data_IF_447434228912
#
_entry.id   IF_447434228912
#
_cell.length_a   1.000
_cell.length_b   1.000
_cell.length_c   1.000
_cell.angle_alpha   90.00
_cell.angle_beta   90.00
_cell.angle_gamma   90.00
#
_symmetry.space_group_name_H-M   'P 1'
#
loop_
_entity.id
_entity.type
_entity.pdbx_description
1 polymer ?
#
# COMPACT_ATOMS: atom_id res chain seq x y z
N UNK A 1 3.82 -12.93 -2.44
CA UNK A 1 4.39 -11.73 -1.28
C UNK A 1 6.26 -11.49 -1.48
N UNK A 2 6.91 -12.42 -2.79
CA UNK A 2 8.22 -11.89 -2.79
C UNK A 2 8.07 -11.00 -3.89
N UNK A 3 7.55 -10.62 -4.45
CA UNK A 3 7.58 -9.24 -5.50
C UNK A 3 6.68 -7.84 -5.41
N UNK A 4 7.51 -6.53 -4.57
CA UNK A 4 6.91 -5.47 -4.76
C UNK A 4 6.84 -4.44 -5.46
N UNK A 5 7.85 -4.01 -4.93
CA UNK A 5 8.56 -2.89 -6.21
C UNK A 5 8.36 -3.48 -7.58
N UNK A 6 9.26 -4.34 -7.98
CA UNK A 6 9.05 -5.20 -9.51
C UNK A 6 8.36 -5.78 -9.32
N UNK A 7 7.38 -5.37 -9.81
CA UNK A 7 5.48 -5.88 -10.05
C UNK A 7 6.19 -6.91 -11.23
N UNK A 8 7.20 -6.74 -12.43
CA UNK A 8 7.32 -7.33 -13.27
C UNK A 8 7.69 -8.69 -13.16
N UNK A 9 8.43 -8.86 -12.17
CA UNK A 9 7.89 -10.25 -11.63
C UNK A 9 6.93 -10.92 -10.54
N UNK A 10 5.87 -10.31 -10.61
CA UNK A 10 4.59 -11.16 -10.50
C UNK A 10 3.97 -12.29 -10.49
N UNK A 11 4.19 -12.96 -9.63
CA UNK A 11 3.65 -14.40 -9.99
C UNK A 11 2.01 -15.41 -9.80
N UNK A 12 1.37 -13.97 -9.09
CA UNK A 12 -0.26 -14.60 -9.29
C UNK A 12 -0.48 -14.79 -10.30
N UNK A 13 -1.23 -15.81 -11.45
CA UNK A 13 -1.87 -16.06 -12.30
C UNK A 13 -3.07 -16.15 -12.28
N UNK A 14 -4.04 -15.40 -13.33
CA UNK A 14 -4.58 -15.60 -14.06
C UNK A 14 -5.64 -15.77 -15.76
N UNK A 15 -6.04 -17.39 -15.17
CA UNK A 15 -6.04 -18.58 -16.07
C UNK A 15 -7.09 -18.36 -16.70
N UNK A 16 -7.87 -18.04 -18.02
CA UNK A 16 -8.81 -17.90 -19.03
C UNK A 16 -9.42 -19.45 -18.66
N UNK A 17 -10.87 -19.44 -18.76
CA UNK A 17 -11.66 -20.72 -18.36
C UNK A 17 -12.32 -20.69 -20.00
N UNK A 18 -13.05 -21.58 -20.38
CA UNK A 18 -14.25 -21.66 -21.31
C UNK A 18 -15.18 -20.81 -21.98
N UNK A 19 -15.85 -20.38 -20.42
CA UNK A 19 -16.55 -19.36 -21.22
C UNK A 19 -15.67 -17.74 -20.66
N UNK A 20 -14.57 -18.00 -20.80
CA UNK A 20 -13.63 -16.47 -21.00
C UNK A 20 -13.70 -15.93 -19.67
N UNK A 21 -14.35 -16.45 -18.53
CA UNK A 21 -13.58 -16.27 -17.04
C UNK A 21 -12.54 -16.51 -16.34
N UNK A 22 -12.13 -15.93 -15.68
CA UNK A 22 -10.33 -16.13 -14.87
C UNK A 22 -10.70 -16.96 -13.60
N UNK A 23 -9.50 -18.02 -13.49
CA UNK A 23 -8.91 -18.51 -12.25
C UNK A 23 -7.50 -18.07 -11.54
N UNK A 24 -8.22 -17.63 -10.70
CA UNK A 24 -6.54 -16.86 -9.97
C UNK A 24 -5.85 -17.64 -9.06
N UNK A 25 -4.51 -18.21 -9.58
CA UNK A 25 -3.58 -18.86 -8.44
C UNK A 25 -2.54 -18.17 -7.62
N UNK A 26 -2.64 -18.17 -6.42
CA UNK A 26 -0.81 -17.75 -6.10
C UNK A 26 -1.03 -16.90 -4.96
N UNK A 27 -0.36 -16.10 -4.51
CA UNK A 27 -0.37 -15.19 -3.01
C UNK A 27 -0.23 -13.88 -3.26
N UNK A 28 -0.73 -13.14 -2.07
CA UNK A 28 -0.64 -11.72 -2.10
C UNK A 28 -0.17 -11.53 -0.58
N UNK A 29 0.50 -10.69 -0.17
CA UNK A 29 0.91 -9.81 0.99
C UNK A 29 0.72 -9.01 1.43
N UNK A 30 0.47 -7.96 2.38
CA UNK A 30 -0.02 -6.55 3.24
C UNK A 30 -0.94 -6.24 2.49
N UNK A 31 -2.46 -6.76 2.12
CA UNK A 31 -3.33 -6.35 1.79
C UNK A 31 -4.25 -5.75 2.59
N UNK A 32 -4.47 -4.38 2.71
CA UNK A 32 -5.19 -3.39 3.82
C UNK A 32 -6.49 -4.00 4.03
N UNK A 33 -7.15 -4.16 5.10
CA UNK A 33 -8.85 -4.64 5.14
C UNK A 33 -9.18 -5.65 4.19
N UNK A 34 -8.24 -6.26 3.65
CA UNK A 34 -8.82 -7.43 2.84
C UNK A 34 -10.38 -7.95 3.37
N UNK A 35 -10.02 -8.64 4.28
CA UNK A 35 -11.62 -9.76 4.33
C UNK A 35 -12.82 -8.88 4.73
N UNK A 36 -12.94 -7.41 5.04
CA UNK A 36 -13.82 -6.69 5.24
C UNK A 36 -14.54 -5.96 3.77
N UNK A 37 -13.42 -6.08 2.80
CA UNK A 37 -13.71 -5.17 1.49
C UNK A 37 -15.13 -6.57 0.50
N UNK A 38 -15.63 -6.03 -0.17
CA UNK A 38 -16.71 -6.43 -1.39
C UNK A 38 -16.15 -6.51 -2.34
N UNK A 39 -14.72 -5.53 -3.18
CA UNK A 39 -14.19 -5.68 -4.21
C UNK A 39 -12.92 -5.23 -4.01
N UNK A 40 -11.69 -5.97 -4.90
CA UNK A 40 -10.36 -6.00 -4.52
C UNK A 40 -9.92 -5.25 -6.24
N UNK A 41 -8.80 -4.36 -6.18
CA UNK A 41 -7.88 -4.53 -7.20
C UNK A 41 -6.91 -5.36 -7.26
N UNK A 42 -7.05 -6.10 -8.34
CA UNK A 42 -5.76 -7.49 -8.31
C UNK A 42 -5.51 -7.31 -9.34
N UNK A 43 -3.92 -7.29 -9.20
CA UNK A 43 -2.88 -7.18 -10.56
C UNK A 43 -2.71 -8.81 -10.36
N UNK A 44 -2.81 -9.66 -11.29
CA UNK A 44 -2.56 -10.85 -11.58
C UNK A 44 -1.56 -11.21 -13.21
N UNK A 45 -1.00 -12.13 -13.72
CA UNK A 45 -0.35 -12.47 -14.67
C UNK A 45 -1.66 -12.95 -15.68
N UNK A 46 -1.99 -12.87 -16.84
CA UNK A 46 -2.63 -13.05 -18.03
C UNK A 46 -2.13 -13.75 -18.85
N UNK A 47 -0.98 -13.60 -19.51
CA UNK A 47 -0.22 -13.65 -20.21
C UNK A 47 1.10 -15.25 -19.65
N UNK A 48 0.86 -15.83 -19.61
CA UNK A 48 2.16 -17.19 -19.11
C UNK A 48 3.68 -17.19 -19.83
N UNK A 49 3.79 -16.43 -21.02
CA UNK A 49 4.79 -16.55 -21.65
C UNK A 49 5.53 -14.99 -21.43
N UNK A 50 4.77 -14.39 -21.02
CA UNK A 50 5.52 -12.82 -20.65
C UNK A 50 5.96 -12.96 -19.65
N UNK A 51 7.32 -12.56 -19.42
CA UNK A 51 8.39 -12.53 -18.19
C UNK A 51 8.33 -11.04 -17.52
N UNK A 52 7.68 -9.93 -17.85
CA UNK A 52 7.70 -8.67 -18.08
C UNK A 52 6.74 -8.04 -17.28
N UNK A 53 6.43 -6.94 -17.21
CA UNK A 53 5.23 -5.76 -17.03
C UNK A 53 3.99 -6.09 -18.12
N UNK A 54 3.99 -6.53 -19.54
CA UNK A 54 3.08 -6.13 -20.42
C UNK A 54 2.04 -7.56 -19.98
N UNK A 55 2.68 -8.62 -19.54
CA UNK A 55 1.51 -9.46 -19.49
C UNK A 55 1.16 -9.47 -17.84
N UNK A 56 0.80 -8.27 -17.50
CA UNK A 56 0.16 -8.04 -16.34
C UNK A 56 -1.33 -7.59 -16.12
N UNK A 57 -2.17 -7.96 -16.19
CA UNK A 57 -3.62 -7.29 -16.43
C UNK A 57 -4.36 -7.24 -15.06
N UNK A 58 -4.96 -5.95 -14.68
CA UNK A 58 -5.69 -5.50 -13.50
C UNK A 58 -7.21 -6.06 -13.51
N UNK A 59 -7.93 -6.30 -12.32
CA UNK A 59 -8.94 -6.94 -12.20
C UNK A 59 -9.72 -5.91 -11.01
N UNK A 60 -11.12 -5.84 -10.88
CA UNK A 60 -12.50 -5.76 -9.89
C UNK A 60 -12.72 -7.06 -9.58
N UNK A 61 -11.88 -7.70 -8.57
CA UNK A 61 -12.56 -9.06 -8.31
C UNK A 61 -13.35 -8.38 -6.95
N UNK A 62 -14.78 -8.64 -7.37
CA UNK A 62 -15.46 -9.49 -6.02
C UNK A 62 -15.50 -10.61 -5.68
N UNK A 63 -15.72 -10.13 -3.78
CA UNK A 63 -15.77 -11.25 -2.96
C UNK A 63 -16.86 -11.05 -2.15
N UNK A 64 -17.17 -11.80 -0.89
CA UNK A 64 -17.90 -11.96 -0.05
C UNK A 64 -16.84 -11.36 1.01
N UNK A 65 -17.55 -10.56 2.04
CA UNK A 65 -16.35 -9.52 3.29
C UNK A 65 -16.60 -11.03 4.14
N UNK A 66 -15.70 -11.16 4.86
CA UNK A 66 -15.45 -11.97 6.28
C UNK A 66 -15.69 -10.78 7.39
N UNK A 67 -15.90 -11.54 8.14
CA UNK A 67 -15.53 -10.98 9.23
C UNK A 67 -13.81 -11.66 10.56
N UNK A 68 -14.25 -11.22 11.69
CA UNK A 68 -13.33 -12.09 12.37
C UNK A 68 -12.98 -13.49 12.68
N UNK A 69 -14.03 -14.16 12.75
CA UNK A 69 -13.96 -15.71 12.56
C UNK A 69 -13.64 -16.45 11.17
N UNK A 70 -14.10 -15.86 9.91
CA UNK A 70 -14.50 -16.26 8.93
C UNK A 70 -13.59 -15.24 8.45
N UNK A 71 -12.26 -14.54 8.08
CA UNK A 71 -12.06 -13.50 7.19
C UNK A 71 -12.19 -13.54 5.89
N UNK A 72 -12.52 -14.60 4.97
CA UNK A 72 -12.39 -15.07 3.41
C UNK A 72 -13.27 -16.34 3.27
N UNK A 73 -14.32 -16.06 3.39
CA UNK A 73 -15.72 -17.13 3.11
C UNK A 73 -16.19 -16.84 1.61
N UNK A 74 -14.96 -16.55 0.57
CA UNK A 74 -15.29 -16.94 -0.72
C UNK A 74 -14.75 -17.86 -1.33
N UNK A 75 -15.49 -19.01 -1.82
CA UNK A 75 -14.22 -19.96 -2.61
C UNK A 75 -12.70 -19.82 -3.49
N UNK A 76 -12.32 -20.77 -2.86
CA UNK A 76 -11.22 -20.06 -3.91
C UNK A 76 -10.07 -19.41 -2.99
N UNK A 77 -10.25 -18.85 -1.68
CA UNK A 77 -9.45 -17.60 -0.78
C UNK A 77 -9.57 -18.33 0.26
N UNK A 78 -8.42 -18.28 1.14
CA UNK A 78 -7.89 -18.37 2.50
C UNK A 78 -6.70 -17.28 2.40
N UNK A 79 -6.35 -17.07 3.91
CA UNK A 79 -5.54 -16.37 4.56
C UNK A 79 -5.38 -15.80 5.69
N UNK A 80 -4.57 -14.92 6.43
CA UNK A 80 -4.40 -14.69 7.91
C UNK A 80 -4.02 -13.31 7.78
N UNK A 81 -4.52 -12.30 9.41
CA UNK A 81 -4.01 -11.17 9.80
C UNK A 81 -2.65 -11.07 9.80
N UNK A 82 -2.13 -10.14 9.20
CA UNK A 82 -0.08 -9.70 9.50
C UNK A 82 -0.21 -8.83 10.70
N UNK A 83 -0.22 -9.40 11.77
CA UNK A 83 -0.41 -8.32 13.30
C UNK A 83 0.86 -6.89 12.66
N UNK A 84 0.62 -5.81 13.22
CA UNK A 84 1.55 -4.76 12.31
C UNK A 84 1.41 -3.45 13.99
N UNK A 85 2.32 -2.54 13.68
CA UNK A 85 2.54 -1.47 14.83
C UNK A 85 1.52 -0.24 14.15
N UNK A 86 0.66 -0.11 14.75
CA UNK A 86 -0.41 0.98 14.14
C UNK A 86 -1.55 0.29 13.61
N UNK A 87 -1.95 1.43 12.72
CA UNK A 87 -3.19 0.85 12.04
C UNK A 87 -4.25 -0.03 12.92
N UNK A 88 -4.56 0.44 14.03
CA UNK A 88 -5.44 0.02 14.59
C UNK A 88 -6.45 -0.57 14.58
N UNK A 89 -7.31 0.29 13.50
CA UNK A 89 -8.69 -0.18 13.03
C UNK A 89 -8.61 -0.57 11.26
N UNK A 90 -7.52 -0.70 10.76
CA UNK A 90 -7.23 -1.59 9.83
C UNK A 90 -6.34 -2.66 9.92
N UNK A 91 -7.08 -3.52 9.60
CA UNK A 91 -6.11 -5.03 9.56
C UNK A 91 -5.23 -5.23 7.85
N UNK A 92 -4.17 -5.85 8.14
CA UNK A 92 -3.30 -6.41 7.37
C UNK A 92 -3.38 -7.70 6.72
N UNK A 93 -3.46 -8.04 6.14
CA UNK A 93 -3.39 -9.33 5.52
C UNK A 93 -2.46 -10.49 4.77
N UNK A 94 -2.40 -11.71 4.49
CA UNK A 94 -1.65 -12.50 3.77
C UNK A 94 -2.50 -13.05 3.13
N UNK A 95 -2.80 -13.06 1.73
CA UNK A 95 -4.36 -13.66 1.04
C UNK A 95 -3.24 -14.81 0.23
N UNK A 96 -4.15 -16.50 0.39
CA UNK A 96 -4.07 -17.18 -0.91
C UNK A 96 -5.15 -17.09 -2.10
N UNK A 97 -4.93 -17.55 -3.26
CA UNK A 97 -5.66 -17.37 -4.41
C UNK A 97 -6.10 -19.22 -4.92
N UNK A 98 -6.76 -19.92 -4.58
CA UNK A 98 -6.68 -21.25 -5.21
C UNK A 98 -7.47 -21.69 -6.13
N UNK A 99 -7.87 -21.01 -7.21
CA UNK A 99 -8.75 -21.47 -8.17
C UNK A 99 -9.95 -20.35 -7.86
N UNK A 100 -9.37 -19.25 -7.42
CA UNK A 100 -10.32 -18.04 -7.25
C UNK A 100 -11.29 -17.29 -8.32
N UNK A 101 -12.14 -17.66 -8.44
CA UNK A 101 -13.36 -16.92 -9.92
C UNK A 101 -13.40 -15.84 -10.04
N UNK A 102 -12.99 -15.02 -10.65
CA UNK A 102 -12.90 -13.82 -11.19
C UNK A 102 -14.24 -13.78 -12.94
N UNK A 103 -14.98 -12.99 -12.78
CA UNK A 103 -15.56 -12.60 -14.24
C UNK A 103 -15.10 -11.45 -15.30
N UNK A 104 -15.01 -12.37 -16.20
CA UNK A 104 -14.69 -11.50 -17.31
C UNK A 104 -14.90 -10.19 -17.62
N UNK A 105 -16.09 -9.51 -16.92
CA UNK A 105 -16.11 -8.45 -17.08
C UNK A 105 -16.05 -7.76 -15.81
N UNK A 106 -15.19 -7.92 -15.23
CA UNK A 106 -14.25 -7.84 -14.02
C UNK A 106 -12.72 -7.10 -14.22
N UNK A 107 -12.60 -7.62 -15.73
CA UNK A 107 -11.48 -6.93 -16.33
C UNK A 107 -11.20 -5.70 -16.28
N UNK A 108 -10.55 -4.65 -15.59
CA UNK A 108 -10.28 -3.72 -15.77
C UNK A 108 -10.14 -2.87 -17.29
N UNK A 109 -11.07 -2.10 -18.03
CA UNK A 109 -11.05 -1.76 -18.96
C UNK A 109 -10.69 -2.88 -20.10
N UNK A 110 -11.37 -3.72 -19.80
CA UNK A 110 -11.98 -5.25 -21.14
C UNK A 110 -10.49 -5.79 -21.83
N UNK A 111 -9.46 -5.31 -21.46
CA UNK A 111 -7.99 -4.97 -22.42
C UNK A 111 -6.87 -6.27 -21.35
N UNK A 112 -6.40 -7.66 -21.24
CA UNK A 112 -5.24 -7.91 -21.09
C UNK A 112 -4.14 -7.24 -21.12
N UNK A 113 -3.09 -7.31 -20.58
CA UNK A 113 -1.67 -7.24 -20.80
C UNK A 113 -1.65 -4.63 -20.14
N UNK A 114 -2.69 -4.58 -19.91
CA UNK A 114 -2.89 -2.88 -19.17
C UNK A 114 -2.41 -2.48 -18.26
N UNK A 115 -2.45 -3.51 -16.82
CA UNK A 115 -2.65 -3.70 -15.95
C UNK A 115 -1.24 -2.79 -15.05
N UNK A 116 -0.18 -3.10 -15.41
CA UNK A 116 0.63 -2.21 -15.28
C UNK A 116 0.60 -0.85 -15.32
N UNK A 117 -0.01 -0.27 -16.63
CA UNK A 117 -0.08 0.89 -16.66
C UNK A 117 -1.13 1.60 -15.97
N UNK A 118 -2.53 1.00 -15.79
CA UNK A 118 -3.78 1.25 -14.81
C UNK A 118 -3.07 1.52 -13.43
N UNK A 119 -2.27 0.62 -13.10
CA UNK A 119 -1.38 0.50 -11.71
C UNK A 119 -0.87 2.11 -11.19
N UNK A 120 0.39 2.10 -12.17
CA UNK A 120 1.21 3.20 -12.16
C UNK A 120 0.17 4.61 -12.46
N UNK A 121 -0.45 4.29 -12.79
CA UNK A 121 -1.44 5.82 -12.87
C UNK A 121 -2.18 6.26 -11.28
N UNK A 122 -2.73 5.30 -10.60
CA UNK A 122 -3.01 5.13 -9.40
C UNK A 122 -1.80 5.59 -8.71
N UNK A 123 -0.31 5.31 -8.62
CA UNK A 123 0.52 5.30 -8.03
C UNK A 123 0.80 6.14 -7.97
N UNK A 124 0.49 7.50 -8.96
CA UNK A 124 0.76 8.88 -9.12
C UNK A 124 0.46 9.81 -8.14
N UNK A 125 -1.03 9.50 -7.72
CA UNK A 125 -1.81 10.25 -6.38
C UNK A 125 -1.33 9.18 -4.74
N UNK A 126 -1.05 8.43 -5.36
CA UNK A 126 -1.10 7.40 -3.98
C UNK A 126 0.53 7.59 -3.24
N UNK A 127 1.20 8.15 -3.94
CA UNK A 127 2.76 8.87 -3.81
C UNK A 127 2.59 9.98 -2.80
N UNK A 128 1.79 10.69 -3.49
CA UNK A 128 1.92 11.93 -2.56
C UNK A 128 0.78 11.95 -1.46
N UNK A 129 0.02 11.01 -1.87
CA UNK A 129 -1.39 10.94 -0.10
C UNK A 129 0.15 10.00 0.82
N UNK A 130 0.66 9.05 0.52
CA UNK A 130 2.17 8.40 1.53
C UNK A 130 2.93 9.49 1.97
N UNK A 131 3.85 10.48 1.09
CA UNK A 131 4.14 11.76 1.36
C UNK A 131 3.74 12.33 2.42
N UNK A 132 2.40 12.71 2.00
CA UNK A 132 1.77 13.61 2.99
C UNK A 132 1.34 13.24 4.20
N UNK A 133 0.80 11.50 4.10
CA UNK A 133 1.33 10.68 5.91
C UNK A 133 2.53 10.97 6.28
N UNK A 134 3.91 10.76 5.89
CA UNK A 134 5.24 10.72 6.23
C UNK A 134 5.49 11.86 7.02
N UNK A 135 4.85 13.00 6.44
CA UNK A 135 5.60 14.54 6.76
C UNK A 135 4.39 14.82 7.91
N UNK A 136 2.61 14.07 8.21
CA UNK A 136 2.58 14.38 9.19
C UNK A 136 3.05 13.95 10.25
N UNK A 137 3.35 12.51 10.24
CA UNK A 137 4.33 11.86 11.10
C UNK A 137 5.40 12.63 11.86
N UNK A 138 6.16 12.86 10.99
CA UNK A 138 7.65 13.88 10.80
C UNK A 138 7.02 15.21 11.90
N UNK A 139 6.15 15.76 12.02
CA UNK A 139 5.79 16.98 12.20
C UNK A 139 5.39 16.77 13.79
N UNK A 140 4.94 15.54 14.10
CA UNK A 140 4.34 15.18 15.30
C UNK A 140 5.77 14.84 16.04
N UNK A 141 6.38 14.04 15.57
CA UNK A 141 7.74 13.39 16.00
C UNK A 141 8.17 14.91 16.26
N UNK A 142 8.74 15.43 15.93
CA UNK A 142 9.13 17.04 16.19
C UNK A 142 8.19 17.90 17.46
N UNK A 143 7.34 18.06 17.23
CA UNK A 143 6.37 18.46 18.34
C UNK A 143 6.56 17.77 19.66
N UNK A 144 6.74 16.54 19.52
CA UNK A 144 6.73 16.19 20.87
C UNK A 144 8.25 15.76 21.41
N UNK A 145 9.19 16.07 20.35
CA UNK A 145 10.63 16.34 20.60
C UNK A 145 10.93 17.17 21.41
N UNK A 146 10.52 18.16 20.74
CA UNK A 146 10.60 19.80 21.23
C UNK A 146 10.05 19.92 22.62
N UNK A 147 8.81 19.53 22.78
CA UNK A 147 8.53 19.56 24.01
C UNK A 147 9.23 19.05 25.05
N UNK A 148 9.50 17.89 25.15
CA UNK A 148 10.57 17.25 25.32
C UNK A 148 11.85 17.99 25.95
N UNK A 149 12.36 18.34 25.19
CA UNK A 149 13.34 18.62 25.12
C UNK A 149 13.44 20.06 26.08
N UNK A 150 12.57 21.12 25.94
CA UNK A 150 12.27 21.96 27.29
C UNK A 150 12.37 21.39 28.25
N UNK A 151 10.96 20.43 28.71
CA UNK A 151 10.99 20.39 29.86
C UNK A 151 11.83 19.29 30.51
N UNK A 152 12.27 18.60 29.88
CA UNK A 152 13.71 18.04 30.37
C UNK A 152 14.42 18.07 30.72
N UNK A 153 15.39 18.28 32.01
CA UNK A 153 16.30 19.06 32.66
C UNK A 153 17.62 18.03 33.21
N UNK A 154 18.51 18.08 32.44
CA UNK A 154 19.85 17.39 33.17
C UNK A 154 21.20 18.25 32.84
N UNK A 155 22.24 18.15 34.33
CA UNK A 155 23.26 18.56 34.75
C UNK A 155 22.78 20.28 34.47
N UNK A 156 21.71 20.19 35.41
CA UNK A 156 21.11 21.52 35.76
C UNK A 156 20.55 22.90 34.73
N UNK A 157 20.26 22.17 33.33
CA UNK A 157 19.56 22.72 32.52
C UNK A 157 18.65 21.82 31.56
N UNK A 158 17.84 22.16 30.68
CA UNK A 158 16.91 21.71 29.93
C UNK A 158 17.92 21.12 28.58
N UNK A 159 17.39 19.81 28.14
CA UNK A 159 17.68 19.07 27.14
C UNK A 159 18.11 20.07 26.09
N UNK A 160 17.07 21.02 25.75
CA UNK A 160 17.39 22.10 24.48
C UNK A 160 18.77 22.96 24.60
N UNK A 161 18.98 23.22 25.87
CA UNK A 161 20.23 24.44 26.03
C UNK A 161 21.59 23.07 25.56
N UNK A 162 21.49 22.41 25.16
CA UNK A 162 22.93 21.61 24.75
C UNK A 162 22.74 21.37 23.17
N UNK A 163 24.09 21.82 22.72
CA UNK A 163 24.14 22.06 20.91
C UNK A 163 23.86 20.42 20.68
N UNK A 164 24.19 19.58 20.79
CA UNK A 164 23.74 18.47 20.57
C UNK A 164 22.53 18.07 20.34
N UNK A 165 21.48 18.31 20.81
CA UNK A 165 19.96 18.17 21.19
C UNK A 165 19.66 19.28 20.27
N UNK A 166 19.89 20.27 20.73
CA UNK A 166 19.55 21.83 19.99
C UNK A 166 19.39 21.51 18.04
N UNK A 167 20.77 20.88 17.64
CA UNK A 167 21.30 20.65 16.23
C UNK A 167 20.77 19.90 15.73
N UNK A 168 20.21 18.61 16.46
CA UNK A 168 19.00 17.51 15.77
C UNK A 168 17.85 18.16 15.70
N UNK A 169 17.17 18.61 16.31
CA UNK A 169 15.82 19.20 16.24
C UNK A 169 15.83 20.38 15.22
N UNK A 170 16.77 21.30 15.45
CA UNK A 170 16.50 21.85 14.17
C UNK A 170 16.87 21.64 12.70
N UNK A 171 17.72 20.21 12.47
CA UNK A 171 17.61 19.59 11.43
C UNK A 171 16.27 18.68 10.61
N UNK A 172 15.62 18.48 12.37
CA UNK A 172 14.27 17.86 12.04
C UNK A 172 13.55 18.96 11.03
N UNK A 173 13.53 19.56 11.57
CA UNK A 173 12.28 20.96 11.27
C UNK A 173 13.07 21.52 9.53
N UNK A 174 13.83 21.69 9.37
CA UNK A 174 14.19 22.23 8.27
C UNK A 174 13.70 20.52 6.95
N UNK A 175 14.51 19.41 7.48
CA UNK A 175 14.22 18.37 6.57
C UNK A 175 12.67 18.00 6.25
N UNK A 176 11.67 18.36 7.28
CA UNK A 176 10.62 18.02 7.84
C UNK A 176 9.79 19.24 6.48
N UNK A 177 10.42 20.65 6.95
CA UNK A 177 9.46 22.02 6.35
C UNK A 177 9.90 21.51 4.65
N UNK A 178 10.89 21.51 4.06
CA UNK A 178 11.71 20.85 3.08
C UNK A 178 10.45 19.79 2.12
N UNK A 179 10.81 18.65 2.96
CA UNK A 179 9.90 17.62 2.43
C UNK A 179 8.19 17.81 2.40
N UNK A 180 7.52 18.94 2.81
CA UNK A 180 6.52 19.69 3.23
C UNK A 180 6.48 20.21 1.92
N UNK A 181 7.19 21.31 2.17
CA UNK A 181 6.84 21.80 0.71
C UNK A 181 7.08 21.22 -0.78
N UNK A 182 7.70 19.72 -0.72
CA UNK A 182 8.07 19.34 -2.05
C UNK A 182 6.70 18.26 -2.28
N UNK A 183 6.06 18.25 -0.82
CA UNK A 183 4.97 17.15 -0.82
C UNK A 183 3.54 18.14 -1.34
N UNK A 184 3.78 19.49 -1.19
CA UNK A 184 2.49 20.16 -1.71
C UNK A 184 2.80 20.68 -3.29
N UNK A 185 3.58 21.13 -3.49
CA UNK A 185 4.16 21.14 -4.56
C UNK A 185 4.08 20.26 -5.99
N UNK A 186 4.16 18.59 -5.70
CA UNK A 186 4.00 17.70 -6.25
C UNK A 186 2.50 17.94 -6.44
N UNK A 187 1.79 18.28 -5.36
CA UNK A 187 -0.08 17.75 -5.35
C UNK A 187 -0.46 19.05 -6.08
N UNK A 188 0.49 20.32 -6.10
CA UNK A 188 0.00 21.12 -7.32
C UNK A 188 -0.19 21.01 -8.49
N UNK A 189 1.19 20.17 -8.88
CA UNK A 189 1.53 19.86 -10.29
C UNK A 189 0.99 18.94 -10.78
N UNK A 190 0.16 17.62 -9.68
CA UNK A 190 -0.98 16.83 -10.53
C UNK A 190 -2.32 17.25 -10.45
N UNK A 191 -2.56 18.52 -10.06
CA UNK A 191 -3.80 19.06 -10.25
C UNK A 191 -3.91 19.87 -11.45
N UNK A 192 -2.81 20.30 -11.92
CA UNK A 192 -2.58 21.69 -13.14
C UNK A 192 -1.90 20.88 -14.34
#
# INVERSE_FOLDING_TARGET
PNTGSDLGSLRTRATKDENGDYSVTGNKTWITHASRTHVMTLLARTDPDSTDHRGLSMFLAEKTPGDDENPFPTDGMSGGEIEVLGYRGMKEYEIAFDNFHVNKSNLLGGEEGKGFRQLMKTFESARIQTAARAVGVAQQAIDLSFQYALDRKQFGKALIEFPRVASKLAMMAVETTIARQLTYYSAFEKDN
#
